data_IF_370747140861
#
_entry.id   IF_370747140861
#
_cell.length_a   1.000
_cell.length_b   1.000
_cell.length_c   1.000
_cell.angle_alpha   90.00
_cell.angle_beta   90.00
_cell.angle_gamma   90.00
#
_symmetry.space_group_name_H-M   'P 1'
#
loop_
_entity.id
_entity.type
_entity.pdbx_description
1 polymer ?
#
# COMPACT_ATOMS: atom_id res chain seq x y z
N UNK A 1 -29.82 -10.68 65.77
CA UNK A 1 -29.26 -11.34 64.51
C UNK A 1 -28.00 -10.92 64.18
N UNK A 2 -27.43 -11.34 63.94
CA UNK A 2 -25.65 -11.31 64.51
C UNK A 2 -24.96 -11.46 62.77
N UNK A 3 -24.00 -10.65 62.59
CA UNK A 3 -22.85 -10.61 61.34
C UNK A 3 -22.37 -12.16 61.69
N UNK A 4 -21.96 -13.07 60.78
CA UNK A 4 -20.08 -13.14 60.87
C UNK A 4 -18.86 -12.95 59.43
N UNK A 5 -18.09 -12.30 59.96
CA UNK A 5 -17.02 -12.08 59.09
C UNK A 5 -16.76 -13.62 58.19
N UNK A 6 -16.08 -12.84 57.10
CA UNK A 6 -14.17 -14.07 57.12
C UNK A 6 -14.32 -14.07 55.99
N UNK A 7 -12.97 -13.74 55.22
CA UNK A 7 -11.75 -14.20 54.87
C UNK A 7 -11.42 -13.89 53.00
N UNK A 8 -11.12 -12.46 52.64
CA UNK A 8 -9.84 -12.67 51.97
C UNK A 8 -9.74 -13.78 50.89
N UNK A 9 -9.78 -13.22 49.44
CA UNK A 9 -9.09 -13.98 48.38
C UNK A 9 -8.49 -13.14 47.40
N UNK A 10 -7.56 -13.07 47.29
CA UNK A 10 -6.71 -12.32 46.75
C UNK A 10 -6.91 -12.96 44.85
N UNK A 11 -7.13 -11.34 44.62
CA UNK A 11 -7.14 -11.08 43.08
C UNK A 11 -5.42 -11.65 42.60
N UNK A 12 -5.76 -12.58 41.66
CA UNK A 12 -4.25 -13.11 40.97
C UNK A 12 -3.68 -12.10 40.22
N UNK A 13 -2.75 -12.04 40.20
CA UNK A 13 -1.43 -10.96 38.83
C UNK A 13 -2.02 -11.35 37.21
N UNK A 14 -2.53 -10.00 37.16
CA UNK A 14 -2.20 -9.67 35.84
C UNK A 14 -0.83 -10.05 35.17
N UNK A 15 -0.61 -11.55 34.42
CA UNK A 15 0.54 -11.32 33.74
C UNK A 15 0.19 -11.26 32.12
N UNK A 16 0.32 -10.55 31.41
CA UNK A 16 0.80 -10.38 30.20
C UNK A 16 2.00 -11.50 29.67
N UNK A 17 1.83 -12.43 28.94
CA UNK A 17 3.03 -13.11 28.79
C UNK A 17 4.41 -12.00 28.38
N UNK A 18 5.55 -12.13 29.14
CA UNK A 18 6.54 -11.18 28.70
C UNK A 18 6.35 -11.74 27.59
N UNK A 19 7.25 -10.72 26.60
CA UNK A 19 7.30 -10.59 24.92
C UNK A 19 9.19 -11.85 24.84
N UNK A 20 8.33 -12.79 24.33
CA UNK A 20 9.77 -13.76 23.95
C UNK A 20 10.56 -13.21 23.54
N UNK A 21 12.00 -13.10 23.59
CA UNK A 21 13.04 -12.75 22.36
C UNK A 21 12.71 -13.21 21.57
N UNK A 22 12.67 -12.69 20.09
CA UNK A 22 12.80 -13.47 18.88
C UNK A 22 14.36 -14.11 18.60
N UNK A 23 14.49 -14.94 18.47
CA UNK A 23 15.70 -16.22 18.23
C UNK A 23 16.34 -15.68 16.98
N UNK A 24 17.81 -15.70 16.75
CA UNK A 24 18.28 -15.35 16.02
C UNK A 24 17.84 -16.19 14.27
N UNK A 25 17.52 -17.23 14.05
CA UNK A 25 16.59 -18.37 13.62
C UNK A 25 15.79 -17.00 12.77
N UNK A 26 14.55 -16.62 12.68
CA UNK A 26 13.61 -16.04 11.85
C UNK A 26 14.43 -14.93 10.75
N UNK A 27 15.50 -14.32 10.82
CA UNK A 27 16.68 -13.51 9.88
C UNK A 27 16.40 -14.20 8.61
N UNK A 28 16.77 -15.42 9.44
CA UNK A 28 17.88 -16.33 8.40
C UNK A 28 17.08 -16.71 7.15
N UNK A 29 15.27 -16.97 7.66
CA UNK A 29 14.33 -17.30 6.95
C UNK A 29 13.50 -16.01 5.70
N UNK A 30 13.95 -15.28 6.28
CA UNK A 30 13.63 -14.16 5.90
C UNK A 30 14.41 -13.81 4.41
N UNK A 31 16.03 -13.99 4.73
CA UNK A 31 17.20 -13.82 3.68
C UNK A 31 16.81 -15.16 3.00
N UNK A 32 16.23 -16.01 3.27
CA UNK A 32 15.84 -16.90 2.01
C UNK A 32 14.77 -16.56 1.29
N UNK A 33 13.78 -16.17 1.83
CA UNK A 33 12.79 -16.00 1.19
C UNK A 33 12.97 -14.76 -0.13
N UNK A 34 13.76 -13.82 0.38
CA UNK A 34 14.32 -12.45 -0.41
C UNK A 34 14.88 -13.06 -1.84
N UNK A 35 15.96 -14.19 -1.05
CA UNK A 35 16.91 -14.42 -2.63
C UNK A 35 16.20 -15.29 -3.62
N UNK A 36 15.07 -15.68 -3.60
CA UNK A 36 13.72 -16.25 -4.48
C UNK A 36 13.41 -15.17 -5.15
N UNK A 37 13.00 -13.35 -4.15
CA UNK A 37 12.62 -12.45 -4.61
C UNK A 37 13.94 -11.57 -5.59
N UNK A 38 14.52 -11.52 -4.91
CA UNK A 38 16.05 -11.07 -5.81
C UNK A 38 16.69 -11.42 -7.16
N UNK A 39 16.12 -12.89 -7.18
CA UNK A 39 16.48 -14.16 -8.28
C UNK A 39 15.53 -13.55 -9.52
N UNK A 40 13.91 -13.64 -8.57
CA UNK A 40 12.74 -12.86 -9.93
C UNK A 40 13.04 -11.54 -10.28
N UNK A 41 13.46 -10.73 -9.23
CA UNK A 41 13.92 -9.47 -10.02
C UNK A 41 14.54 -8.78 -10.98
N UNK A 42 15.19 -9.58 -11.42
CA UNK A 42 15.76 -9.51 -13.05
C UNK A 42 14.73 -9.38 -13.79
N UNK A 43 13.17 -9.26 -13.99
CA UNK A 43 12.12 -9.10 -14.50
C UNK A 43 12.07 -7.91 -14.97
N UNK A 44 12.29 -7.52 -16.02
CA UNK A 44 11.65 -6.28 -16.92
C UNK A 44 10.73 -5.65 -15.92
N UNK A 45 11.07 -3.94 -16.13
CA UNK A 45 10.05 -3.47 -15.82
C UNK A 45 8.81 -3.61 -16.33
N UNK A 46 7.72 -3.51 -15.29
CA UNK A 46 6.11 -3.72 -16.01
C UNK A 46 5.58 -2.49 -16.51
N UNK A 47 6.61 -1.42 -16.49
CA UNK A 47 6.48 -0.16 -17.10
C UNK A 47 7.80 -0.02 -17.63
N UNK A 48 7.49 0.92 -19.35
CA UNK A 48 8.52 1.63 -19.53
C UNK A 48 9.02 2.75 -18.40
N UNK A 49 9.92 2.61 -17.74
CA UNK A 49 10.29 4.40 -16.85
C UNK A 49 10.83 4.47 -18.09
N UNK A 50 10.08 5.57 -18.49
CA UNK A 50 11.26 6.52 -19.75
C UNK A 50 12.60 6.16 -19.81
N UNK A 51 12.81 5.90 -20.61
CA UNK A 51 13.84 5.50 -21.19
C UNK A 51 14.28 6.91 -21.74
N UNK A 52 15.20 7.58 -20.66
CA UNK A 52 16.20 8.36 -21.17
C UNK A 52 17.25 8.33 -22.29
N UNK A 53 17.47 8.83 -23.11
CA UNK A 53 18.84 8.74 -24.05
C UNK A 53 20.05 8.33 -23.14
N UNK A 54 20.58 7.09 -22.86
CA UNK A 54 21.65 6.90 -22.16
C UNK A 54 21.77 5.69 -21.43
N UNK A 55 20.78 5.29 -20.79
CA UNK A 55 20.99 4.24 -19.91
C UNK A 55 20.79 3.00 -20.44
N UNK A 56 21.26 1.74 -20.15
CA UNK A 56 20.81 0.43 -20.53
C UNK A 56 19.51 -0.21 -19.76
N UNK A 57 18.97 -1.28 -19.67
CA UNK A 57 18.10 -1.71 -19.27
C UNK A 57 18.21 -1.10 -17.73
N UNK A 58 17.52 -0.25 -17.37
CA UNK A 58 17.32 0.60 -15.76
C UNK A 58 16.45 -0.44 -14.97
N UNK A 59 17.24 -1.32 -14.39
CA UNK A 59 15.83 -1.58 -13.09
C UNK A 59 15.01 -0.74 -12.73
N UNK A 60 13.79 -1.03 -12.39
CA UNK A 60 13.41 0.22 -12.23
C UNK A 60 13.47 0.22 -10.71
N UNK A 61 13.04 1.30 -9.71
CA UNK A 61 12.29 1.90 -8.50
C UNK A 61 11.77 0.41 -7.69
N UNK A 62 12.70 -0.41 -7.09
CA UNK A 62 11.78 -0.59 -6.09
C UNK A 62 11.60 -0.38 -4.63
N UNK A 63 10.57 -0.51 -4.19
CA UNK A 63 10.25 0.11 -3.17
C UNK A 63 10.82 -0.91 -1.58
N UNK A 64 10.62 -2.33 -1.96
CA UNK A 64 11.43 -3.09 -0.88
C UNK A 64 12.45 -3.17 -0.83
N UNK A 65 13.74 -3.55 -2.02
CA UNK A 65 14.85 -3.93 -1.99
C UNK A 65 16.00 -2.39 -2.63
N UNK A 66 16.79 -1.68 -1.98
CA UNK A 66 17.51 -0.75 -2.56
C UNK A 66 18.69 -1.48 -3.38
N UNK A 67 19.51 -0.69 -4.19
CA UNK A 67 20.52 -0.81 -5.16
C UNK A 67 20.95 -1.49 -4.49
N UNK A 68 21.63 -1.96 -3.75
CA UNK A 68 22.90 -2.80 -2.99
C UNK A 68 21.83 -3.93 -2.96
N UNK A 69 20.77 -4.34 -2.95
CA UNK A 69 20.64 -5.72 -2.50
C UNK A 69 19.16 -5.49 -1.52
N UNK A 70 19.93 -4.94 -0.30
CA UNK A 70 19.59 -4.87 0.83
C UNK A 70 17.99 -4.34 0.96
N UNK A 71 17.07 -5.19 2.17
CA UNK A 71 15.71 -4.28 2.57
C UNK A 71 15.90 -3.40 2.73
N UNK A 72 15.27 -1.84 2.20
CA UNK A 72 15.12 -0.74 3.02
C UNK A 72 14.11 -1.00 4.48
N UNK A 73 15.11 0.66 5.35
CA UNK A 73 15.09 0.55 6.68
C UNK A 73 13.24 0.34 6.58
N UNK A 74 12.44 1.18 6.00
CA UNK A 74 10.90 1.00 6.58
C UNK A 74 10.09 0.10 6.05
N UNK A 75 11.03 -1.18 5.62
CA UNK A 75 10.48 -2.18 5.37
C UNK A 75 11.21 -3.47 6.30
N UNK A 76 11.86 -3.26 6.87
CA UNK A 76 12.35 -4.34 7.94
C UNK A 76 11.34 -4.82 8.72
N UNK A 77 10.56 -4.40 9.76
CA UNK A 77 9.40 -4.94 10.75
C UNK A 77 8.27 -5.52 9.66
N UNK A 78 8.19 -5.40 8.52
CA UNK A 78 6.71 -5.93 7.47
C UNK A 78 7.97 -7.07 7.32
N UNK A 79 9.27 -7.17 6.75
CA UNK A 79 9.96 -8.48 6.49
C UNK A 79 10.23 -9.26 7.25
N UNK A 80 10.66 -8.89 8.55
CA UNK A 80 10.28 -10.32 9.60
C UNK A 80 9.08 -11.07 9.63
N UNK A 81 7.52 -10.17 9.66
CA UNK A 81 6.75 -10.82 10.13
C UNK A 81 6.07 -11.63 8.91
N UNK A 82 6.27 -11.57 7.71
CA UNK A 82 6.78 -12.04 6.78
C UNK A 82 7.40 -13.33 6.95
N UNK A 83 8.61 -13.29 7.06
CA UNK A 83 9.78 -14.39 7.04
C UNK A 83 9.16 -15.30 8.38
N UNK A 84 8.24 -14.63 9.85
CA UNK A 84 7.54 -15.77 10.68
C UNK A 84 6.32 -16.05 10.09
N UNK A 85 5.70 -15.49 9.36
CA UNK A 85 4.52 -16.30 8.96
C UNK A 85 4.66 -17.66 7.67
N UNK A 86 5.95 -17.01 6.84
CA UNK A 86 6.00 -18.24 6.03
C UNK A 86 5.30 -18.00 4.88
N UNK A 87 5.22 -19.10 3.74
CA UNK A 87 4.74 -18.94 2.83
C UNK A 87 2.80 -19.36 3.44
N UNK A 88 2.77 -20.60 3.62
CA UNK A 88 2.15 -21.13 4.26
C UNK A 88 0.67 -19.81 5.28
N UNK A 89 1.58 -19.52 6.29
CA UNK A 89 0.78 -18.23 6.66
C UNK A 89 0.16 -17.49 5.61
N UNK A 90 1.24 -17.11 4.62
CA UNK A 90 0.77 -15.83 3.68
C UNK A 90 -0.89 -16.40 2.79
N UNK A 91 -0.30 -17.36 2.83
CA UNK A 91 -1.48 -18.25 1.96
C UNK A 91 -2.87 -18.39 2.79
N UNK A 92 -2.85 -18.64 3.55
CA UNK A 92 -3.68 -18.58 4.66
C UNK A 92 -4.49 -16.73 4.85
N UNK A 93 -3.31 -16.08 4.89
CA UNK A 93 -4.03 -14.25 4.98
C UNK A 93 -4.35 -14.19 3.45
N UNK A 94 -4.25 -14.92 2.47
CA UNK A 94 -4.98 -13.94 1.04
C UNK A 94 -6.21 -15.12 1.28
N UNK A 95 -6.80 -16.39 1.48
CA UNK A 95 -8.20 -16.94 1.76
C UNK A 95 -8.54 -15.92 2.66
N UNK A 96 -8.14 -15.49 3.40
CA UNK A 96 -8.74 -14.94 4.42
C UNK A 96 -9.29 -13.28 3.98
N UNK A 97 -8.76 -13.17 3.31
CA UNK A 97 -8.77 -11.68 2.55
C UNK A 97 -10.06 -11.90 1.55
N UNK A 98 -9.78 -13.38 0.78
CA UNK A 98 -10.57 -13.06 -0.33
C UNK A 98 -12.32 -13.55 0.20
N UNK A 99 -12.17 -14.36 1.49
CA UNK A 99 -13.48 -14.78 2.14
C UNK A 99 -14.12 -13.24 2.46
N UNK A 100 -13.31 -12.08 3.16
CA UNK A 100 -13.79 -10.90 3.80
C UNK A 100 -14.32 -10.57 2.49
N UNK A 101 -13.79 -10.41 1.48
CA UNK A 101 -14.27 -9.20 0.35
C UNK A 101 -15.43 -10.11 -0.26
N UNK A 102 -15.63 -11.29 -0.75
CA UNK A 102 -16.87 -11.97 -0.55
C UNK A 102 -17.49 -11.55 -0.21
N UNK A 103 -17.78 -11.81 1.72
CA UNK A 103 -18.80 -11.40 2.38
C UNK A 103 -19.35 -10.36 2.38
N UNK A 104 -18.45 -8.96 2.20
CA UNK A 104 -18.76 -7.62 2.08
C UNK A 104 -19.52 -7.01 0.91
N UNK A 105 -19.25 -8.32 -0.70
CA UNK A 105 -19.81 -8.17 -1.72
C UNK A 105 -18.98 -6.90 -2.56
N UNK A 106 -18.23 -7.05 -2.03
CA UNK A 106 -17.19 -5.32 -2.60
C UNK A 106 -16.54 -5.99 -4.01
N UNK A 107 -17.35 -5.12 -4.70
CA UNK A 107 -16.65 -5.33 -6.22
C UNK A 107 -16.70 -4.35 -6.84
N UNK A 108 -16.02 -4.49 -8.21
CA UNK A 108 -15.84 -2.85 -8.90
C UNK A 108 -16.55 -3.00 -10.15
N UNK A 109 -16.77 -2.29 -10.81
CA UNK A 109 -17.61 -2.13 -12.30
C UNK A 109 -16.27 -1.75 -13.34
N UNK A 110 -16.24 -3.04 -14.17
CA UNK A 110 -15.24 -3.20 -15.47
C UNK A 110 -16.66 -2.05 -16.38
N UNK A 111 -15.87 -1.00 -16.91
CA UNK A 111 -16.10 -0.30 -17.86
C UNK A 111 -15.96 -0.41 -19.20
N UNK A 112 -17.04 -1.96 -19.70
CA UNK A 112 -16.53 -2.66 -20.95
C UNK A 112 -16.65 -1.54 -22.19
N UNK A 113 -15.67 -1.91 -23.58
CA UNK A 113 -15.90 -1.70 -24.11
C UNK A 113 -17.05 -0.94 -24.75
N UNK A 114 -17.27 0.69 -25.30
CA UNK A 114 -18.66 1.23 -25.78
C UNK A 114 -19.53 1.43 -24.47
N UNK A 115 -19.88 0.98 -22.99
CA UNK A 115 -20.37 1.24 -21.94
C UNK A 115 -21.58 0.48 -22.07
N UNK A 116 -21.90 -0.66 -22.69
CA UNK A 116 -22.60 -1.87 -23.26
C UNK A 116 -21.85 -3.18 -22.21
N UNK A 117 -22.30 -2.99 -20.99
CA UNK A 117 -22.02 -4.24 -19.99
C UNK A 117 -21.15 -3.63 -18.76
N UNK A 118 -22.23 -3.84 -17.88
CA UNK A 118 -21.86 -3.50 -16.33
C UNK A 118 -22.09 -5.15 -15.38
N UNK A 119 -20.35 -5.40 -15.71
CA UNK A 119 -20.51 -6.51 -15.11
C UNK A 119 -19.92 -6.61 -13.94
N UNK A 120 -20.33 -6.63 -13.06
CA UNK A 120 -19.63 -6.62 -11.54
C UNK A 120 -18.31 -8.08 -11.35
N UNK A 121 -17.05 -7.36 -10.87
CA UNK A 121 -15.99 -8.64 -11.02
C UNK A 121 -15.82 -7.86 -9.29
N UNK A 122 -14.91 -9.22 -8.75
CA UNK A 122 -15.20 -9.39 -7.67
C UNK A 122 -13.77 -8.41 -7.60
N UNK A 123 -13.65 -7.52 -6.53
CA UNK A 123 -12.46 -6.88 -6.10
C UNK A 123 -11.56 -8.06 -5.84
N UNK A 124 -10.10 -7.57 -5.69
CA UNK A 124 -8.71 -8.14 -5.59
C UNK A 124 -7.79 -7.24 -4.88
N UNK A 125 -7.92 -7.56 -3.66
CA UNK A 125 -6.77 -7.01 -2.72
C UNK A 125 -5.46 -8.23 -2.63
N UNK A 126 -4.42 -7.45 -2.70
CA UNK A 126 -3.12 -7.92 -2.35
C UNK A 126 -3.28 -7.44 -0.93
N UNK A 127 -2.86 -8.77 -0.64
CA UNK A 127 -2.37 -8.98 0.77
C UNK A 127 -1.17 -8.44 1.65
N UNK A 128 0.08 -7.91 0.96
CA UNK A 128 1.23 -7.42 1.19
C UNK A 128 1.16 -5.61 1.50
N UNK A 129 0.80 -4.94 2.44
CA UNK A 129 0.60 -2.95 1.96
C UNK A 129 1.79 -2.79 1.36
N UNK A 130 1.84 -1.46 1.01
CA UNK A 130 2.75 -0.87 0.40
C UNK A 130 3.25 -0.29 1.76
N UNK A 131 4.49 0.34 2.23
CA UNK A 131 4.70 0.56 3.35
C UNK A 131 5.78 1.97 2.35
N UNK A 132 5.10 3.28 3.24
CA UNK A 132 5.82 4.52 3.40
C UNK A 132 6.14 5.03 4.64
N UNK A 133 7.40 5.03 4.82
CA UNK A 133 7.91 6.01 5.89
C UNK A 133 7.15 7.38 6.28
N UNK A 134 7.14 7.42 7.52
CA UNK A 134 6.69 8.98 7.78
C UNK A 134 7.10 10.35 7.21
N UNK A 135 8.92 9.76 6.41
CA UNK A 135 9.46 11.33 6.01
C UNK A 135 8.88 11.65 4.71
N UNK A 136 8.80 10.20 3.83
CA UNK A 136 8.18 10.25 2.64
C UNK A 136 6.92 10.70 2.55
N UNK A 137 6.11 10.12 3.79
CA UNK A 137 4.71 10.35 3.88
C UNK A 137 4.33 12.49 3.91
N UNK A 138 5.16 13.06 5.01
CA UNK A 138 5.01 14.30 4.97
C UNK A 138 5.24 14.99 3.85
N UNK A 139 6.16 14.54 2.69
CA UNK A 139 6.90 15.11 1.49
C UNK A 139 5.68 14.96 0.77
N UNK A 140 4.77 14.11 0.69
CA UNK A 140 3.52 13.18 -0.16
C UNK A 140 2.11 14.08 0.26
N UNK A 141 2.64 14.66 1.25
CA UNK A 141 1.21 14.82 1.91
C UNK A 141 0.85 16.44 1.64
N UNK A 142 2.03 17.17 1.93
CA UNK A 142 2.48 18.22 1.82
C UNK A 142 2.09 18.75 -0.13
N UNK A 143 2.55 17.76 -0.95
CA UNK A 143 2.31 18.14 -2.36
C UNK A 143 0.72 17.76 -2.82
N UNK A 144 0.49 16.87 -1.81
CA UNK A 144 -0.86 16.37 -2.24
C UNK A 144 -1.97 17.35 -1.97
N UNK A 145 -1.69 18.26 -0.90
CA UNK A 145 -2.61 19.13 -0.38
C UNK A 145 -2.25 20.62 -1.37
N UNK A 146 -1.27 21.01 -1.95
CA UNK A 146 -1.05 21.99 -2.46
C UNK A 146 -1.79 21.59 -3.92
N UNK A 147 -1.23 19.97 -3.90
CA UNK A 147 -2.28 20.16 -6.11
C UNK A 147 -3.66 20.15 -5.56
N UNK A 148 -4.44 19.81 -4.34
CA UNK A 148 -6.13 19.96 -4.08
C UNK A 148 -6.34 21.22 -4.44
N UNK A 149 -5.49 21.85 -3.76
CA UNK A 149 -5.96 23.10 -3.38
C UNK A 149 -5.92 24.36 -4.85
N UNK A 150 -5.03 23.73 -6.34
CA UNK A 150 -4.68 24.16 -7.13
C UNK A 150 -5.35 23.97 -8.06
N UNK A 151 -6.32 22.16 -8.35
CA UNK A 151 -6.86 21.59 -9.18
C UNK A 151 -8.47 22.31 -8.83
N UNK A 152 -8.94 22.72 -7.46
CA UNK A 152 -10.03 23.20 -7.03
C UNK A 152 -10.17 24.78 -7.63
N UNK A 153 -9.00 25.31 -7.46
CA UNK A 153 -9.27 26.79 -7.98
C UNK A 153 -9.08 26.43 -9.42
N UNK A 154 -8.24 25.64 -10.09
CA UNK A 154 -8.83 25.35 -11.61
C UNK A 154 -10.20 25.50 -11.87
N UNK A 155 -11.10 24.55 -11.28
CA UNK A 155 -12.05 24.51 -11.46
C UNK A 155 -13.19 25.27 -11.09
N UNK A 156 -13.13 26.14 -10.39
CA UNK A 156 -13.55 26.88 -9.99
C UNK A 156 -13.89 28.34 -10.66
N UNK A 157 -12.30 28.37 -11.45
CA UNK A 157 -12.39 29.36 -12.19
C UNK A 157 -12.85 28.68 -13.96
N UNK A 158 -12.78 27.52 -13.95
CA UNK A 158 -13.12 27.29 -15.45
C UNK A 158 -14.89 27.44 -15.45
N UNK A 159 -15.67 26.80 -14.50
CA UNK A 159 -16.55 26.54 -13.99
C UNK A 159 -17.47 28.20 -13.88
N UNK A 160 -16.70 29.33 -13.43
CA UNK A 160 -16.92 30.76 -12.85
C UNK A 160 -16.18 31.44 -13.76
N UNK A 161 -15.73 32.70 -13.39
CA UNK A 161 -15.06 33.47 -14.33
C UNK A 161 -13.72 33.57 -15.54
N UNK A 162 -13.63 32.12 -15.87
CA UNK A 162 -12.97 31.65 -16.68
C UNK A 162 -11.64 32.20 -17.33
N UNK A 163 -11.14 33.17 -15.94
CA UNK A 163 -9.87 33.70 -16.54
C UNK A 163 -8.62 33.06 -17.06
N UNK A 164 -8.53 31.47 -16.22
CA UNK A 164 -7.04 30.84 -17.20
C UNK A 164 -7.72 30.67 -18.70
N UNK A 165 -8.59 31.04 -19.07
CA UNK A 165 -9.09 31.16 -20.74
C UNK A 165 -8.74 32.20 -21.34
N UNK A 166 -9.53 32.83 -20.75
CA UNK A 166 -9.16 34.68 -21.38
C UNK A 166 -8.00 34.98 -20.94
N UNK A 167 -7.37 35.01 -20.51
CA UNK A 167 -5.80 35.70 -20.12
C UNK A 167 -4.92 34.71 -20.79
N UNK A 168 -5.37 33.61 -21.38
CA UNK A 168 -4.46 32.41 -22.23
C UNK A 168 -3.69 31.58 -21.45
N UNK A 169 -3.15 31.47 -20.07
CA UNK A 169 -2.85 30.34 -19.07
C UNK A 169 -3.14 29.03 -19.43
N UNK A 170 -4.53 28.47 -19.90
CA UNK A 170 -4.69 27.76 -20.10
C UNK A 170 -5.59 27.37 -21.82
N UNK A 171 -4.75 26.52 -22.41
CA UNK A 171 -5.15 26.21 -24.42
C UNK A 171 -6.74 25.83 -23.65
N UNK A 172 -7.80 26.67 -24.64
CA UNK A 172 -9.26 26.13 -24.16
C UNK A 172 -9.34 24.90 -25.13
N UNK A 173 -8.65 24.30 -25.81
CA UNK A 173 -8.15 22.70 -26.37
C UNK A 173 -8.66 21.79 -25.37
N UNK A 174 -7.96 22.17 -24.41
CA UNK A 174 -7.47 21.27 -23.40
C UNK A 174 -8.64 20.61 -22.42
N UNK A 175 -9.65 21.88 -22.40
CA UNK A 175 -10.73 21.41 -21.63
C UNK A 175 -12.17 21.25 -22.54
N UNK A 176 -11.93 21.65 -23.92
CA UNK A 176 -13.05 21.28 -24.64
C UNK A 176 -12.73 20.22 -25.92
N UNK A 177 -11.98 19.76 -25.81
CA UNK A 177 -11.73 18.86 -26.91
C UNK A 177 -11.70 17.53 -26.86
N UNK A 178 -12.37 17.02 -25.57
CA UNK A 178 -12.73 15.67 -24.99
C UNK A 178 -14.61 15.64 -25.20
N UNK A 179 -14.85 14.53 -25.60
CA UNK A 179 -16.47 14.49 -26.02
C UNK A 179 -16.98 14.13 -25.00
#
# INVERSE_FOLDING_TARGET
MAFPDNTARALGTNGWPATASAAPGARRDADRLLDGYRAARAQEALFDLREGPGTGPAIGFDEFVDRDGSVRPAWHELADAVAERGRAGLDRLRSVVHTLIDNDGINYTEAGPGGRGLEPRPWHLDTLPIVLSAADWETLEAGLVQRSRLLDAVLADLYGPRRLLTEGLLPPELVFAHP
#
